data_IF_201864319078
#
_entry.id   IF_201864319078
#
_cell.length_a   1.000
_cell.length_b   1.000
_cell.length_c   1.000
_cell.angle_alpha   90.00
_cell.angle_beta   90.00
_cell.angle_gamma   90.00
#
_symmetry.space_group_name_H-M   'P 1'
#
loop_
_entity.id
_entity.type
_entity.pdbx_description
1 polymer ?
#
# COMPACT_ATOMS: atom_id res chain seq x y z
N UNK A 1 22.83 -14.56 5.43
CA UNK A 1 22.06 -14.86 4.56
C UNK A 1 20.87 -14.08 4.55
N UNK A 2 20.31 -13.99 3.51
CA UNK A 2 18.36 -13.48 3.30
C UNK A 2 17.70 -14.44 3.48
N UNK A 3 16.49 -14.58 4.19
CA UNK A 3 15.60 -15.89 3.88
C UNK A 3 15.23 -15.90 2.74
N UNK A 4 15.25 -14.80 1.90
CA UNK A 4 14.82 -14.64 0.54
C UNK A 4 15.92 -16.23 -0.62
N UNK A 5 17.11 -16.14 -0.05
CA UNK A 5 18.15 -17.35 -0.46
C UNK A 5 17.97 -18.16 -0.24
N UNK A 6 16.93 -18.90 1.29
CA UNK A 6 16.70 -19.93 1.85
C UNK A 6 15.67 -20.25 1.19
N UNK A 7 14.33 -19.66 1.37
CA UNK A 7 13.17 -19.97 0.44
C UNK A 7 13.08 -20.29 -0.97
N UNK A 8 14.36 -19.64 -1.60
CA UNK A 8 15.02 -20.23 -3.53
C UNK A 8 15.28 -21.19 -3.55
N UNK A 9 15.92 -21.94 -2.59
CA UNK A 9 16.79 -23.04 -3.02
C UNK A 9 16.16 -24.37 -2.08
N UNK A 10 14.70 -23.79 -0.84
CA UNK A 10 14.17 -25.28 -0.01
C UNK A 10 13.76 -25.83 -1.04
N UNK A 11 12.91 -25.74 -2.15
CA UNK A 11 12.06 -26.76 -3.22
C UNK A 11 13.14 -27.52 -3.94
N UNK A 12 13.92 -27.40 -4.16
CA UNK A 12 15.65 -28.20 -4.55
C UNK A 12 15.83 -29.18 -3.55
N UNK A 13 15.84 -28.99 -2.36
CA UNK A 13 16.04 -29.92 -1.50
C UNK A 13 15.30 -30.67 -0.55
N UNK A 14 13.99 -30.17 -0.59
CA UNK A 14 13.05 -30.80 -0.98
C UNK A 14 12.48 -32.04 -1.61
N UNK A 15 12.83 -31.51 -3.05
CA UNK A 15 12.72 -32.45 -3.72
C UNK A 15 13.60 -33.83 -4.04
N UNK A 16 14.84 -33.39 -3.45
CA UNK A 16 15.79 -34.31 -3.21
C UNK A 16 15.85 -35.15 -2.63
N UNK A 17 15.57 -34.62 -1.21
CA UNK A 17 14.65 -35.53 -0.04
C UNK A 17 13.86 -36.43 -0.28
N UNK A 18 12.83 -36.30 -0.65
CA UNK A 18 11.90 -36.63 -1.07
C UNK A 18 12.26 -37.96 -2.20
N UNK A 19 13.12 -37.84 -2.91
CA UNK A 19 13.60 -38.60 -4.10
C UNK A 19 14.68 -39.89 -3.71
N UNK A 20 15.35 -39.24 -2.92
CA UNK A 20 16.31 -39.92 -2.04
C UNK A 20 15.58 -40.85 -0.78
N UNK A 21 14.44 -40.69 -0.25
CA UNK A 21 13.43 -41.52 0.49
C UNK A 21 12.81 -42.22 0.16
N UNK A 22 12.55 -42.33 -0.88
CA UNK A 22 12.16 -43.18 -2.30
C UNK A 22 13.02 -44.59 -2.25
N UNK A 23 13.36 -45.14 -1.21
CA UNK A 23 14.14 -46.27 -1.64
C UNK A 23 13.18 -47.23 -1.90
N UNK A 24 13.16 -48.37 -2.71
CA UNK A 24 12.20 -49.08 -2.83
C UNK A 24 11.68 -50.40 -2.34
N UNK A 25 11.64 -50.26 -0.91
CA UNK A 25 11.03 -51.10 0.11
C UNK A 25 9.86 -50.84 0.12
N UNK A 26 8.64 -51.38 -0.17
CA UNK A 26 7.10 -51.57 0.31
C UNK A 26 6.11 -49.96 -0.44
N UNK A 27 6.21 -50.00 -1.33
CA UNK A 27 5.21 -48.68 -2.16
C UNK A 27 3.93 -49.80 -2.30
N UNK A 28 2.76 -48.96 -1.12
CA UNK A 28 1.66 -49.46 -0.97
C UNK A 28 0.75 -48.42 -1.62
N UNK A 29 0.16 -48.53 -2.81
CA UNK A 29 -0.61 -47.49 -3.87
C UNK A 29 -0.79 -46.16 -3.22
N UNK A 30 -1.44 -46.42 -2.53
CA UNK A 30 -1.56 -44.95 -1.55
C UNK A 30 -0.40 -43.72 -1.24
N UNK A 31 0.36 -44.28 -1.16
CA UNK A 31 1.78 -43.70 -0.24
C UNK A 31 2.04 -42.70 -1.88
N UNK A 32 1.88 -42.84 -2.75
CA UNK A 32 2.58 -42.66 -4.40
C UNK A 32 1.57 -41.65 -4.81
N UNK A 33 0.48 -41.27 -4.29
CA UNK A 33 -0.67 -40.63 -4.87
C UNK A 33 -0.82 -39.27 -4.26
N UNK A 34 0.04 -39.21 -3.14
CA UNK A 34 0.26 -38.40 -1.68
C UNK A 34 1.57 -37.75 -1.62
N UNK A 35 2.72 -38.41 -2.53
CA UNK A 35 3.82 -37.90 -2.83
C UNK A 35 3.84 -37.43 -4.10
N UNK A 36 3.62 -37.63 -5.28
CA UNK A 36 2.94 -37.23 -6.80
C UNK A 36 2.13 -35.78 -6.16
N UNK A 37 1.23 -35.58 -5.50
CA UNK A 37 0.34 -34.15 -5.18
C UNK A 37 1.63 -33.54 -4.26
N UNK A 38 2.09 -33.84 -3.35
CA UNK A 38 3.12 -32.65 -2.64
C UNK A 38 4.49 -32.16 -3.91
N UNK A 39 5.21 -33.44 -4.35
CA UNK A 39 5.66 -32.98 -5.76
C UNK A 39 5.51 -31.68 -6.25
N UNK A 40 3.65 -31.86 -7.03
CA UNK A 40 2.89 -30.50 -7.39
C UNK A 40 3.70 -29.59 -7.20
N UNK A 41 2.82 -29.66 -5.87
CA UNK A 41 2.90 -28.70 -4.50
C UNK A 41 4.38 -27.93 -4.58
N UNK A 42 5.19 -28.61 -4.32
CA UNK A 42 6.59 -28.31 -4.30
C UNK A 42 7.41 -27.43 -5.42
N UNK A 43 6.93 -28.23 -6.67
CA UNK A 43 7.17 -27.54 -8.18
C UNK A 43 6.55 -26.04 -8.24
N UNK A 44 5.03 -25.71 -7.25
CA UNK A 44 4.67 -24.48 -7.39
C UNK A 44 5.69 -23.69 -6.24
N UNK A 45 6.06 -23.95 -5.52
CA UNK A 45 6.93 -22.98 -4.19
C UNK A 45 7.98 -22.74 -5.06
N UNK A 46 8.85 -23.32 -6.53
CA UNK A 46 9.95 -22.73 -7.18
C UNK A 46 9.58 -21.36 -7.45
N UNK A 47 8.82 -21.20 -7.70
CA UNK A 47 8.48 -19.84 -8.16
C UNK A 47 8.59 -18.32 -7.21
N UNK A 48 8.57 -18.79 -5.59
CA UNK A 48 9.52 -18.01 -4.88
C UNK A 48 10.82 -17.54 -5.11
N UNK A 49 11.79 -18.41 -6.22
CA UNK A 49 12.67 -18.16 -7.40
C UNK A 49 12.45 -17.13 -7.54
N UNK A 50 11.75 -16.50 -8.21
CA UNK A 50 11.54 -14.68 -8.22
C UNK A 50 12.17 -13.63 -7.62
N UNK A 51 11.59 -14.31 -6.44
CA UNK A 51 12.09 -13.13 -5.46
C UNK A 51 13.58 -13.22 -5.30
N UNK A 52 14.34 -14.06 -5.69
CA UNK A 52 16.36 -13.86 -6.19
C UNK A 52 16.54 -12.78 -6.78
N UNK A 53 15.46 -12.34 -7.90
CA UNK A 53 15.22 -11.07 -8.50
C UNK A 53 15.29 -10.08 -7.20
N UNK A 54 14.82 -9.75 -6.22
CA UNK A 54 14.97 -8.89 -5.26
C UNK A 54 16.73 -8.20 -5.36
N UNK A 55 17.44 -9.48 -4.90
CA UNK A 55 18.76 -9.00 -4.29
C UNK A 55 19.68 -8.43 -6.07
N UNK A 56 18.73 -8.22 -6.49
CA UNK A 56 20.20 -7.70 -7.96
C UNK A 56 19.26 -6.45 -8.70
N UNK A 57 17.78 -6.15 -8.41
CA UNK A 57 17.12 -5.21 -8.47
C UNK A 57 16.88 -4.45 -7.13
N UNK A 58 17.90 -3.13 -7.14
CA UNK A 58 17.91 -1.71 -6.46
C UNK A 58 16.17 -1.62 -6.46
N UNK A 59 15.30 -1.55 -7.40
CA UNK A 59 13.66 -1.10 -7.29
C UNK A 59 13.09 -1.99 -6.91
N UNK A 60 13.23 -3.29 -6.95
CA UNK A 60 12.61 -4.24 -6.31
C UNK A 60 12.94 -4.53 -4.33
N UNK A 61 14.07 -3.91 -3.95
CA UNK A 61 14.11 -3.99 -2.59
C UNK A 61 13.83 -2.45 -2.14
N UNK A 62 13.85 -1.34 -3.15
CA UNK A 62 13.45 -0.09 -2.37
C UNK A 62 11.92 0.34 -1.99
N UNK A 63 10.87 -0.66 -3.34
CA UNK A 63 9.51 -1.61 -3.20
C UNK A 63 9.46 -2.03 -2.08
N UNK A 64 10.23 -2.92 -1.31
CA UNK A 64 9.77 -3.69 -0.04
C UNK A 64 10.06 -3.05 0.90
N UNK A 65 11.11 -1.84 0.60
CA UNK A 65 11.56 -1.04 2.18
C UNK A 65 9.58 -0.26 2.41
N UNK A 66 9.95 0.50 1.15
CA UNK A 66 8.54 1.15 0.87
C UNK A 66 7.34 0.61 1.65
N UNK A 67 7.02 -0.31 1.03
CA UNK A 67 5.81 -1.26 1.64
C UNK A 67 6.16 -1.59 2.94
N UNK A 68 6.99 -2.05 3.54
CA UNK A 68 7.45 -1.85 5.23
C UNK A 68 7.45 -0.93 5.98
N UNK A 69 7.19 0.33 5.18
CA UNK A 69 7.24 1.45 5.86
C UNK A 69 5.81 2.12 5.72
N UNK A 70 5.03 1.47 4.73
CA UNK A 70 3.31 1.43 4.70
C UNK A 70 2.48 0.46 5.18
N UNK A 71 3.57 -0.66 5.90
CA UNK A 71 2.32 -1.62 6.42
C UNK A 71 1.32 -1.01 6.91
N UNK A 72 1.73 0.00 7.81
CA UNK A 72 -0.06 0.75 8.23
C UNK A 72 -0.84 0.80 7.36
N UNK A 73 -0.70 1.63 6.50
CA UNK A 73 -1.53 2.18 5.25
C UNK A 73 -2.40 1.01 4.66
N UNK A 74 -1.56 0.11 4.64
CA UNK A 74 -1.56 -1.00 3.58
C UNK A 74 -2.57 -2.18 4.71
N UNK A 75 -2.44 -1.77 5.95
CA UNK A 75 -3.12 -2.65 6.99
C UNK A 75 -4.33 -2.50 7.22
N UNK A 76 -4.75 -0.99 6.84
CA UNK A 76 -5.98 0.05 7.07
C UNK A 76 -6.83 -0.11 6.00
N UNK A 77 -5.91 -0.14 4.93
CA UNK A 77 -6.77 -0.22 3.52
C UNK A 77 -7.45 -2.17 3.48
N UNK A 78 -6.90 -3.02 3.60
CA UNK A 78 -7.06 -4.36 4.04
C UNK A 78 -8.30 -4.24 4.88
N UNK A 79 -8.14 -4.12 5.80
CA UNK A 79 -9.33 -3.98 7.28
C UNK A 79 -10.20 -3.45 6.22
N UNK A 80 -10.54 -1.91 5.64
CA UNK A 80 -11.53 -1.53 5.50
C UNK A 80 -12.18 -1.86 4.20
N UNK A 81 -11.06 -3.02 3.00
CA UNK A 81 -12.04 -3.84 2.35
C UNK A 81 -12.60 -5.00 2.63
N UNK A 82 -11.66 -5.73 3.94
CA UNK A 82 -12.01 -6.78 4.21
C UNK A 82 -13.63 -6.27 5.19
N UNK A 83 -13.97 -5.14 5.79
CA UNK A 83 -15.28 -4.95 6.43
C UNK A 83 -16.15 -4.50 5.44
N UNK A 84 -15.86 -3.90 4.12
CA UNK A 84 -17.11 -3.36 3.05
C UNK A 84 -16.87 -4.95 2.04
N UNK A 85 -16.04 -5.89 2.55
CA UNK A 85 -16.66 -7.23 1.71
C UNK A 85 -17.62 -7.69 2.61
N UNK A 86 -17.84 -8.60 3.79
CA UNK A 86 -18.73 -9.08 4.95
C UNK A 86 -19.53 -7.63 4.63
N UNK A 87 -20.10 -6.83 4.96
CA UNK A 87 -20.82 -5.68 5.05
C UNK A 87 -22.02 -5.61 3.08
N UNK A 88 -21.15 -5.72 2.44
CA UNK A 88 -22.19 -5.89 0.90
C UNK A 88 -22.24 -7.12 0.62
N UNK A 89 -21.37 -8.02 0.97
CA UNK A 89 -22.17 -9.52 0.53
C UNK A 89 -23.19 -10.09 1.53
N UNK A 90 -23.30 -9.37 2.89
CA UNK A 90 -24.16 -10.02 3.47
C UNK A 90 -25.87 -8.63 3.05
N UNK A 91 -25.39 -7.99 2.53
CA UNK A 91 -26.44 -6.97 1.95
C UNK A 91 -26.87 -7.15 0.75
N UNK A 92 -26.33 -8.09 -0.26
CA UNK A 92 -26.57 -8.24 -1.44
C UNK A 92 -27.48 -9.86 -1.27
N UNK A 93 -27.07 -10.67 -0.48
CA UNK A 93 -27.39 -11.86 -0.17
C UNK A 93 -28.88 -11.63 0.24
N UNK A 94 -29.13 -10.61 1.82
CA UNK A 94 -30.76 -10.57 1.90
C UNK A 94 -31.57 -10.22 0.96
N UNK A 95 -30.85 -9.23 0.26
CA UNK A 95 -31.78 -7.91 -0.87
C UNK A 95 -31.75 -8.82 -1.88
N UNK A 96 -31.06 -10.36 -2.25
CA UNK A 96 -31.27 -11.67 -3.79
C UNK A 96 -32.19 -13.02 -3.18
N UNK A 97 -32.47 -12.87 -1.79
CA UNK A 97 -32.48 -14.07 -1.12
C UNK A 97 -34.06 -14.68 -1.36
N UNK A 98 -34.86 -13.81 -1.71
CA UNK A 98 -36.12 -13.62 -2.11
C UNK A 98 -36.48 -14.46 -3.90
N UNK A 99 -35.49 -14.00 -4.57
CA UNK A 99 -35.35 -14.40 -6.13
C UNK A 99 -35.53 -15.92 -6.48
N UNK A 100 -35.71 -16.54 -6.69
CA UNK A 100 -35.57 -18.09 -7.06
C UNK A 100 -34.20 -18.50 -8.22
N UNK A 101 -33.72 -17.56 -9.12
CA UNK A 101 -32.68 -17.44 -9.60
C UNK A 101 -31.57 -16.74 -9.46
N UNK A 102 -31.40 -16.40 -8.01
CA UNK A 102 -30.87 -16.16 -7.12
C UNK A 102 -28.88 -16.52 -7.46
N UNK A 103 -28.35 -15.82 -7.92
CA UNK A 103 -26.84 -16.21 -8.41
C UNK A 103 -25.82 -16.17 -6.81
N UNK A 104 -26.79 -15.78 -5.77
CA UNK A 104 -26.14 -14.98 -4.80
C UNK A 104 -26.39 -16.54 -3.27
N UNK A 105 -26.31 -17.65 -3.49
CA UNK A 105 -26.74 -18.65 -2.87
C UNK A 105 -25.83 -18.82 -1.42
N UNK A 106 -24.59 -18.21 -0.80
CA UNK A 106 -24.42 -18.07 0.33
C UNK A 106 -23.56 -17.08 0.05
N UNK A 107 -23.39 -16.34 1.94
CA UNK A 107 -22.63 -14.97 1.92
C UNK A 107 -21.52 -15.17 1.65
N UNK A 108 -20.70 -16.30 2.08
CA UNK A 108 -19.52 -16.20 1.48
C UNK A 108 -19.49 -16.73 0.25
N UNK A 109 -20.20 -17.05 -0.82
CA UNK A 109 -20.04 -17.28 -2.59
C UNK A 109 -20.15 -15.49 -2.48
N UNK A 110 -21.03 -14.85 -2.23
CA UNK A 110 -21.38 -13.44 -1.78
C UNK A 110 -19.90 -12.65 -1.79
N UNK A 111 -18.67 -12.74 -0.76
CA UNK A 111 -17.45 -12.84 -0.77
C UNK A 111 -17.04 -12.37 -2.06
N UNK A 112 -17.10 -12.86 -3.26
CA UNK A 112 -16.08 -12.86 -4.57
C UNK A 112 -16.54 -11.62 -5.18
N UNK A 113 -17.79 -12.14 -5.57
CA UNK A 113 -18.75 -10.66 -5.96
C UNK A 113 -18.54 -9.37 -5.54
N UNK A 114 -18.93 -8.97 -4.02
CA UNK A 114 -17.94 -7.98 -3.35
C UNK A 114 -16.87 -7.83 -3.83
N UNK A 115 -15.81 -8.42 -3.55
CA UNK A 115 -13.96 -8.59 -3.64
C UNK A 115 -14.13 -7.78 -5.27
N UNK A 116 -14.44 -7.96 -6.15
CA UNK A 116 -14.77 -7.89 -7.49
C UNK A 116 -15.74 -6.68 -8.11
N UNK A 117 -16.51 -6.66 -7.03
CA UNK A 117 -17.32 -5.16 -7.59
C UNK A 117 -16.67 -3.86 -6.81
N UNK A 118 -15.85 -3.96 -5.60
CA UNK A 118 -14.88 -3.06 -4.50
C UNK A 118 -13.96 -2.55 -5.29
N UNK A 119 -13.42 -4.08 -6.09
CA UNK A 119 -12.05 -3.52 -6.64
C UNK A 119 -12.45 -2.78 -8.22
N UNK A 120 -13.48 -2.81 -8.09
CA UNK A 120 -13.79 -1.95 -9.88
C UNK A 120 -13.18 -3.19 -10.90
N UNK A 121 -13.23 -4.92 -10.64
CA UNK A 121 -12.96 -5.57 -11.88
C UNK A 121 -14.02 -5.78 -12.40
N UNK A 122 -14.96 -6.28 -11.84
CA UNK A 122 -16.40 -6.21 -12.19
C UNK A 122 -16.26 -7.35 -13.67
N UNK A 123 -16.30 -8.53 -13.47
CA UNK A 123 -16.07 -9.53 -14.44
C UNK A 123 -17.77 -9.99 -14.94
N UNK A 124 -18.95 -9.71 -14.17
CA UNK A 124 -20.41 -9.65 -14.53
C UNK A 124 -20.25 -11.18 -14.99
N UNK A 125 -20.01 -12.38 -13.93
CA UNK A 125 -20.26 -13.83 -14.04
C UNK A 125 -21.51 -13.90 -12.49
N UNK A 126 -21.42 -13.11 -11.69
CA UNK A 126 -22.44 -12.83 -10.41
C UNK A 126 -22.88 -11.36 -10.94
N UNK A 127 -24.34 -11.53 -10.47
CA UNK A 127 -24.77 -9.94 -10.57
C UNK A 127 -25.97 -10.10 -9.80
N UNK A 128 -26.40 -8.53 -9.00
CA UNK A 128 -27.83 -8.82 -8.26
C UNK A 128 -28.74 -8.35 -9.58
N UNK A 129 -29.76 -9.23 -9.52
CA UNK A 129 -30.82 -8.61 -10.36
C UNK A 129 -32.17 -7.98 -9.91
N UNK A 130 -32.31 -8.10 -8.18
CA UNK A 130 -33.86 -7.12 -7.80
C UNK A 130 -33.31 -5.85 -8.10
N UNK A 131 -34.14 -4.93 -7.49
CA UNK A 131 -34.15 -3.68 -7.73
C UNK A 131 -33.09 -3.16 -6.40
N UNK A 132 -33.64 -4.34 -4.81
CA UNK A 132 -33.11 -3.53 -3.52
C UNK A 132 -31.13 -4.33 -3.89
N UNK A 133 -30.59 -5.32 -4.63
CA UNK A 133 -29.72 -6.11 -5.03
C UNK A 133 -28.66 -4.92 -5.60
N UNK A 134 -29.47 -4.27 -6.85
CA UNK A 134 -28.48 -3.26 -7.87
C UNK A 134 -28.63 -1.83 -6.97
N UNK A 135 -29.30 -1.62 -5.87
CA UNK A 135 -29.07 -0.75 -4.61
C UNK A 135 -27.87 -0.79 -3.90
N UNK A 136 -27.92 -1.90 -3.44
CA UNK A 136 -26.44 -2.40 -2.64
C UNK A 136 -25.42 -2.22 -3.64
N UNK A 137 -25.56 -3.03 -4.90
CA UNK A 137 -24.09 -3.12 -5.83
C UNK A 137 -24.24 -1.56 -6.28
N UNK A 138 -24.80 -0.35 -6.69
CA UNK A 138 -24.24 0.60 -6.69
C UNK A 138 -23.90 1.31 -5.95
N UNK A 139 -23.97 1.49 -4.31
CA UNK A 139 -23.39 1.28 -3.08
C UNK A 139 -22.33 0.88 -2.93
N UNK A 140 -22.15 -0.47 -2.88
CA UNK A 140 -20.74 -1.15 -3.01
C UNK A 140 -19.52 -0.52 -3.92
N UNK A 141 -20.37 -0.14 -5.19
CA UNK A 141 -19.37 0.58 -6.34
C UNK A 141 -18.82 1.80 -6.17
N UNK A 142 -19.45 2.38 -5.41
CA UNK A 142 -18.98 4.26 -5.26
C UNK A 142 -18.43 3.57 -3.66
N UNK A 143 -18.67 2.99 -2.92
CA UNK A 143 -18.04 2.62 -1.55
C UNK A 143 -16.42 2.28 -1.73
N UNK A 144 -16.39 0.98 -2.61
CA UNK A 144 -15.19 0.39 -3.12
C UNK A 144 -14.06 1.67 -3.73
N UNK A 145 -14.45 2.32 -4.71
CA UNK A 145 -13.82 3.13 -4.96
C UNK A 145 -13.26 4.65 -4.06
N UNK A 146 -13.95 4.95 -3.06
CA UNK A 146 -13.76 5.42 -1.89
C UNK A 146 -12.72 4.95 -1.05
N UNK A 147 -13.32 3.36 -1.23
CA UNK A 147 -12.13 2.20 0.19
C UNK A 147 -10.42 2.93 -0.73
N UNK A 148 -10.54 2.51 -1.88
CA UNK A 148 -8.49 2.45 -2.28
C UNK A 148 -8.56 3.69 -2.84
N UNK A 149 -9.41 4.59 -2.92
CA UNK A 149 -8.84 6.38 -3.31
C UNK A 149 -8.21 7.21 -2.12
N UNK A 150 -8.83 6.68 -1.14
CA UNK A 150 -7.90 7.21 0.47
C UNK A 150 -6.26 6.84 0.68
N UNK A 151 -6.32 5.35 1.11
CA UNK A 151 -5.21 5.03 1.12
C UNK A 151 -4.02 4.39 0.10
N UNK A 152 -4.15 4.43 -1.39
CA UNK A 152 -3.22 4.60 -1.95
C UNK A 152 -2.77 5.81 -2.40
N UNK A 153 -3.08 7.24 -2.15
CA UNK A 153 -2.29 8.35 -2.36
C UNK A 153 -1.38 8.39 -1.43
N UNK A 154 -1.42 8.00 -0.13
CA UNK A 154 -0.55 8.04 1.34
C UNK A 154 0.45 6.93 0.70
N UNK A 155 0.27 5.69 0.13
CA UNK A 155 1.13 4.86 -0.08
C UNK A 155 2.20 4.77 -1.19
N UNK A 156 1.63 6.12 -2.55
CA UNK A 156 2.54 6.56 -3.38
C UNK A 156 3.30 7.74 -2.71
N UNK A 157 2.60 8.44 -2.04
CA UNK A 157 3.55 9.69 -1.52
C UNK A 157 4.69 8.83 -0.31
N UNK A 158 4.55 8.01 0.30
CA UNK A 158 5.81 7.48 1.28
C UNK A 158 6.71 6.33 0.15
N UNK A 159 6.05 6.08 -0.96
CA UNK A 159 6.56 5.35 -2.00
C UNK A 159 8.05 6.35 -3.23
N UNK A 160 7.13 7.35 -3.19
CA UNK A 160 8.09 9.00 -3.62
C UNK A 160 9.06 9.12 -2.65
N UNK A 161 8.79 9.13 -1.20
CA UNK A 161 9.63 9.64 -0.03
C UNK A 161 10.85 9.04 -0.06
N UNK A 162 10.66 7.28 -0.29
CA UNK A 162 11.75 6.96 0.04
C UNK A 162 12.44 6.65 -1.39
N UNK A 163 12.13 6.71 -2.82
CA UNK A 163 12.45 6.88 -3.78
C UNK A 163 13.24 7.78 -4.00
N UNK A 164 12.97 9.30 -3.76
CA UNK A 164 13.81 10.39 -4.11
C UNK A 164 14.65 10.19 -2.58
N UNK A 165 14.70 9.85 -1.28
CA UNK A 165 15.74 9.53 -0.49
C UNK A 165 17.06 8.62 -0.65
N UNK A 166 16.56 7.26 -1.71
CA UNK A 166 17.65 6.46 -2.06
C UNK A 166 18.04 6.93 -3.41
N UNK A 167 17.73 7.86 -3.98
CA UNK A 167 18.08 8.67 -5.26
C UNK A 167 19.35 9.05 -5.03
N UNK A 168 18.93 10.79 -4.06
CA UNK A 168 19.61 11.61 -3.50
C UNK A 168 21.02 11.31 -2.95
N UNK A 169 21.09 10.25 -1.93
CA UNK A 169 21.98 9.34 -1.34
C UNK A 169 22.80 9.00 -1.97
N UNK A 170 22.49 8.16 -2.80
CA UNK A 170 23.68 7.88 -3.69
C UNK A 170 24.01 8.72 -4.90
N UNK A 171 23.60 9.77 -5.18
CA UNK A 171 23.96 10.72 -5.73
C UNK A 171 25.25 11.70 -4.83
N UNK A 172 24.67 11.96 -3.79
CA UNK A 172 25.34 12.67 -2.68
C UNK A 172 26.90 11.60 -2.07
N UNK A 173 26.65 10.52 -2.15
CA UNK A 173 27.89 9.80 -1.86
C UNK A 173 28.57 9.67 -2.84
N UNK A 174 27.88 9.61 -4.07
CA UNK A 174 29.29 9.85 -5.61
C UNK A 174 29.86 11.33 -5.81
N UNK A 175 29.48 12.30 -5.36
CA UNK A 175 29.76 13.69 -5.59
C UNK A 175 31.21 13.89 -4.16
N UNK A 176 30.64 13.14 -2.92
CA UNK A 176 31.95 13.01 -1.73
C UNK A 176 32.80 11.96 -2.53
N UNK A 177 32.55 11.09 -3.38
CA UNK A 177 33.28 10.10 -3.26
C UNK A 177 34.79 10.64 -4.66
N UNK A 178 33.97 11.51 -5.63
CA UNK A 178 35.13 11.91 -6.54
C UNK A 178 35.48 13.18 -6.04
N UNK A 179 35.56 14.24 -4.43
CA UNK A 179 36.05 15.04 -4.06
C UNK A 179 37.32 14.68 -3.38
N UNK A 180 37.05 12.93 -3.02
CA UNK A 180 37.99 12.77 -2.52
C UNK A 180 39.72 12.59 -2.55
N UNK A 181 39.74 12.59 -4.05
CA UNK A 181 40.51 12.13 -4.40
C UNK A 181 41.73 13.24 -4.67
N UNK A 182 43.25 12.87 -3.48
CA UNK A 182 43.93 13.83 -3.09
C UNK A 182 45.34 13.80 -4.55
N UNK A 183 45.17 15.19 -5.29
CA UNK A 183 46.52 15.44 -5.73
C UNK A 183 47.63 16.03 -4.85
N UNK A 184 49.10 15.25 -4.45
CA UNK A 184 50.09 15.90 -4.04
C UNK A 184 50.25 17.16 -4.26
N UNK A 185 51.11 18.50 -4.00
CA UNK A 185 50.58 19.69 -4.30
C UNK A 185 52.17 20.46 -5.14
N UNK A 186 51.93 21.14 -6.02
CA UNK A 186 52.70 22.17 -6.41
C UNK A 186 52.67 23.35 -6.46
N UNK A 187 53.13 24.38 -5.73
CA UNK A 187 53.19 26.21 -6.13
C UNK A 187 52.06 26.83 -5.99
N UNK A 188 52.32 27.94 -4.91
CA UNK A 188 51.19 28.70 -4.49
C UNK A 188 51.13 29.70 -5.55
N UNK A 189 50.24 30.52 -6.42
CA UNK A 189 49.08 31.39 -6.60
C UNK A 189 47.80 31.57 -6.98
N UNK A 190 47.44 32.94 -6.49
CA UNK A 190 46.26 33.69 -7.13
C UNK A 190 45.07 33.34 -6.64
N UNK A 191 43.91 33.74 -5.87
CA UNK A 191 43.05 34.19 -5.69
C UNK A 191 41.94 33.47 -7.15
N UNK A 192 40.85 33.03 -6.33
CA UNK A 192 39.39 32.88 -7.26
C UNK A 192 38.45 32.63 -6.28
N UNK A 193 37.74 33.47 -5.67
CA UNK A 193 36.21 33.60 -5.06
C UNK A 193 35.28 32.35 -5.86
N UNK A 194 34.89 31.40 -4.82
CA UNK A 194 33.78 30.50 -5.27
C UNK A 194 33.78 30.02 -3.57
N UNK A 195 33.04 31.20 -3.13
CA UNK A 195 31.83 30.33 -1.96
C UNK A 195 31.49 29.40 -2.39
N UNK A 196 31.91 27.86 -1.83
CA UNK A 196 31.15 26.70 -1.75
C UNK A 196 30.50 26.80 0.07
N UNK A 197 28.56 26.92 0.06
CA UNK A 197 28.52 26.93 0.86
C UNK A 197 28.16 25.69 1.39
N UNK A 198 28.97 24.79 2.60
CA UNK A 198 28.49 23.44 2.55
C UNK A 198 27.44 23.87 3.97
N UNK A 199 26.50 23.97 3.16
CA UNK A 199 24.61 24.14 4.35
C UNK A 199 25.19 22.86 5.22
N UNK A 200 25.30 23.82 6.52
CA UNK A 200 25.85 22.29 7.80
C UNK A 200 24.62 21.45 8.74
N UNK A 201 24.83 20.66 9.11
CA UNK A 201 23.65 19.58 9.84
C UNK A 201 22.56 20.46 10.61
N UNK A 202 23.49 21.78 10.75
CA UNK A 202 22.32 22.82 11.79
C UNK A 202 21.34 23.69 11.18
N UNK A 203 21.76 24.20 9.72
CA UNK A 203 20.63 24.82 9.38
C UNK A 203 19.70 24.26 8.52
N UNK A 204 19.75 22.32 8.43
CA UNK A 204 18.18 21.81 8.19
C UNK A 204 17.54 22.11 9.76
N UNK A 205 18.36 22.06 10.69
CA UNK A 205 17.13 22.03 12.01
C UNK A 205 16.82 23.63 12.55
N UNK A 206 17.51 24.02 11.75
CA UNK A 206 16.44 25.88 11.49
C UNK A 206 15.21 25.71 10.64
N UNK A 207 15.52 25.14 9.94
CA UNK A 207 14.76 25.21 8.56
C UNK A 207 13.22 24.48 9.42
N UNK A 208 13.57 22.74 9.70
CA UNK A 208 12.60 22.20 10.63
C UNK A 208 12.24 22.66 11.77
N UNK A 209 12.48 24.01 12.18
CA UNK A 209 11.94 24.30 13.52
C UNK A 209 10.96 25.61 13.24
N UNK A 210 11.58 26.34 11.90
CA UNK A 210 10.73 27.22 11.03
C UNK A 210 9.24 26.86 10.57
N UNK A 211 9.35 25.60 9.66
CA UNK A 211 8.48 24.83 9.27
C UNK A 211 7.33 24.19 10.00
N UNK A 212 8.03 23.73 11.66
CA UNK A 212 7.34 23.39 12.54
C UNK A 212 6.32 24.95 13.26
N UNK A 213 7.11 25.42 13.82
CA UNK A 213 6.73 27.13 14.19
C UNK A 213 5.42 27.70 13.25
N UNK A 214 5.62 27.69 11.97
CA UNK A 214 4.48 28.19 10.75
C UNK A 214 3.70 27.37 10.99
N UNK A 215 3.52 25.72 11.03
CA UNK A 215 2.26 24.97 11.34
C UNK A 215 1.52 25.12 12.73
N UNK A 216 2.22 25.07 13.50
CA UNK A 216 1.50 25.80 14.45
C UNK A 216 0.93 27.33 14.83
N UNK A 217 1.52 28.00 14.13
CA UNK A 217 0.79 29.49 14.05
C UNK A 217 0.09 29.37 13.19
N UNK A 218 -0.22 28.53 11.76
CA UNK A 218 -1.38 28.70 10.69
C UNK A 218 -2.60 27.85 11.91
N UNK A 219 -2.17 27.03 12.45
CA UNK A 219 -3.46 25.83 13.47
C UNK A 219 -4.05 26.65 14.52
N UNK A 220 -2.85 27.75 15.52
CA UNK A 220 -3.59 28.58 16.44
C UNK A 220 -4.20 30.20 15.38
N UNK A 221 -4.34 30.16 14.39
CA UNK A 221 -4.72 31.38 13.69
C UNK A 221 -5.76 30.23 12.99
N UNK A 222 -6.46 29.47 13.15
CA UNK A 222 -7.44 28.86 12.35
C UNK A 222 -8.07 28.64 13.35
N UNK A 223 -7.80 27.93 14.52
CA UNK A 223 -8.65 27.74 15.76
C UNK A 223 -8.99 29.11 16.43
N UNK A 224 -8.30 30.56 16.11
CA UNK A 224 -8.83 31.95 16.70
C UNK A 224 -10.08 32.53 15.15
N UNK A 225 -9.89 31.87 14.21
CA UNK A 225 -11.40 32.37 13.42
C UNK A 225 -12.20 30.94 13.62
N UNK A 226 -11.85 30.08 14.00
CA UNK A 226 -13.25 29.24 14.02
C UNK A 226 -14.01 29.92 15.65
N UNK A 227 -13.50 30.42 16.18
CA UNK A 227 -14.10 30.65 17.62
C UNK A 227 -14.57 32.42 17.56
N UNK A 228 -13.64 33.29 16.12
CA UNK A 228 -14.33 34.52 16.27
C UNK A 228 -15.62 34.02 15.29
N UNK A 229 -15.86 33.52 14.28
CA UNK A 229 -17.07 33.28 13.56
C UNK A 229 -18.22 32.14 14.17
N UNK A 230 -17.87 31.68 15.05
CA UNK A 230 -19.20 30.92 16.36
C UNK A 230 -19.89 32.24 17.09
N UNK A 231 -18.98 32.97 17.25
CA UNK A 231 -19.62 34.23 18.10
C UNK A 231 -20.79 35.26 17.25
N UNK A 232 -20.24 35.47 16.20
CA UNK A 232 -21.36 36.25 15.06
C UNK A 232 -22.56 35.74 14.05
N UNK A 233 -23.05 34.44 14.33
CA UNK A 233 -24.34 34.04 13.45
C UNK A 233 -25.36 33.86 14.37
N UNK A 234 -25.35 34.75 15.40
CA UNK A 234 -27.04 34.79 16.22
C UNK A 234 -27.60 36.00 16.45
N UNK A 235 -27.44 36.77 15.58
CA UNK A 235 -28.41 38.18 15.42
C UNK A 235 -28.31 38.47 14.51
N UNK A 236 -29.71 39.23 13.96
CA UNK A 236 -30.16 39.83 12.81
C UNK A 236 -30.62 38.69 11.59
N UNK A 237 -31.87 38.13 11.78
CA UNK A 237 -32.89 38.31 10.72
C UNK A 237 -34.48 37.54 11.34
N UNK A 238 -34.72 38.22 11.98
CA UNK A 238 -36.08 37.93 12.56
C UNK A 238 -37.15 39.59 12.87
N UNK A 239 -36.77 40.31 11.84
CA UNK A 239 -38.19 41.04 12.03
C UNK A 239 -37.93 41.88 10.64
N UNK A 240 -38.66 41.26 9.67
CA UNK A 240 -39.15 41.72 7.92
C UNK A 240 -40.03 40.96 7.47
N UNK A 241 -41.10 40.29 8.16
CA UNK A 241 -42.44 39.88 7.42
C UNK A 241 -43.38 40.95 8.37
N UNK A 242 -43.46 41.87 7.17
CA UNK A 242 -45.22 42.57 7.44
C UNK A 242 -44.77 43.78 6.51
N UNK A 243 -45.97 44.12 5.51
CA UNK A 243 -46.27 45.04 4.76
C UNK A 243 -45.22 45.38 3.74
N UNK A 244 -45.90 45.60 2.37
CA UNK A 244 -47.20 45.67 1.92
C UNK A 244 -47.19 45.76 0.22
N UNK A 245 -48.43 45.26 -0.05
CA UNK A 245 -49.07 45.01 -1.59
C UNK A 245 -48.56 44.14 -2.49
#
# INVERSE_FOLDING_TARGET
MNIIDIVAIIPYFITLGTELAEKPEDAQQGQQAMSLAILRVIRLVRVFRIFKLSRHSKGLQILGQTLKASMRELGLLIFFLFIGVILFSSAVYFAEADERESQFPSIPDAFWWAVVSMTTVGYGDMVPTTIGGKIVGSLCAIAGVLTIALPVPVIVSNFNYFYHRETEGEEQAQYLQVTSCPKIPSSPDLKKSRSASTISKSDYMEIQEGVNNSNEDFREENLKTANCTLANTNYVNITKMLTDV
#
